data_IF_858839119764
#
_entry.id   IF_858839119764
#
_cell.length_a   1.000
_cell.length_b   1.000
_cell.length_c   1.000
_cell.angle_alpha   90.00
_cell.angle_beta   90.00
_cell.angle_gamma   90.00
#
_symmetry.space_group_name_H-M   'P 1'
#
loop_
_entity.id
_entity.type
_entity.pdbx_description
1 polymer ?
#
# COMPACT_ATOMS: atom_id res chain seq x y z
N UNK A 1 -8.18 18.62 12.09
CA UNK A 1 -6.70 17.70 12.36
C UNK A 1 -6.14 19.00 11.96
N UNK A 2 -4.39 19.21 12.37
CA UNK A 2 -3.54 20.37 11.57
C UNK A 2 -3.13 19.30 10.68
N UNK A 3 -3.16 19.93 9.16
CA UNK A 3 -2.49 19.64 7.96
C UNK A 3 -1.08 19.21 8.77
N UNK A 4 -0.82 17.56 8.53
CA UNK A 4 0.54 17.50 8.79
C UNK A 4 1.76 17.66 7.75
N UNK A 5 2.14 18.67 7.69
CA UNK A 5 2.94 19.37 6.13
C UNK A 5 4.49 17.75 6.20
N UNK A 6 4.41 17.05 5.27
CA UNK A 6 4.75 16.01 4.71
C UNK A 6 5.41 15.79 3.17
N UNK A 7 6.43 15.54 3.61
CA UNK A 7 7.23 15.35 1.85
C UNK A 7 6.54 14.22 1.01
N UNK A 8 7.09 14.40 -0.26
CA UNK A 8 6.51 12.96 -0.93
C UNK A 8 7.47 11.92 -1.09
N UNK A 9 8.54 11.85 -0.24
CA UNK A 9 9.45 10.65 0.34
C UNK A 9 8.93 10.07 1.82
N UNK A 10 8.62 10.84 2.63
CA UNK A 10 7.52 10.62 3.70
C UNK A 10 6.10 10.01 3.39
N UNK A 11 5.57 10.08 2.86
CA UNK A 11 4.71 9.56 2.32
C UNK A 11 4.78 8.36 1.83
N UNK A 12 5.71 8.07 0.86
CA UNK A 12 6.38 6.95 0.25
C UNK A 12 6.62 6.10 1.41
N UNK A 13 7.14 6.77 2.20
CA UNK A 13 7.83 5.65 3.56
C UNK A 13 6.72 4.88 3.83
N UNK A 14 5.84 5.59 4.68
CA UNK A 14 4.55 5.19 5.23
C UNK A 14 3.62 4.14 4.04
N UNK A 15 3.42 4.62 2.89
CA UNK A 15 2.47 3.44 1.70
C UNK A 15 3.55 2.09 1.66
N UNK A 16 5.10 2.19 1.72
CA UNK A 16 5.96 1.35 1.59
C UNK A 16 5.88 0.47 3.16
N UNK A 17 5.88 1.05 3.98
CA UNK A 17 6.11 0.20 5.54
C UNK A 17 4.66 -0.90 5.34
N UNK A 18 3.22 -0.19 4.72
CA UNK A 18 2.27 -0.65 5.17
C UNK A 18 2.00 -1.85 3.31
N UNK A 19 3.02 -1.90 2.20
CA UNK A 19 2.79 -2.22 1.47
C UNK A 19 1.83 -2.23 0.38
N UNK A 20 1.01 -0.41 -0.03
CA UNK A 20 -0.02 -0.28 -0.52
C UNK A 20 0.82 1.15 -1.47
N UNK A 21 -0.37 1.28 -2.61
CA UNK A 21 0.34 1.83 -3.55
C UNK A 21 -0.78 2.34 -4.63
N UNK A 22 -2.13 1.52 -4.43
CA UNK A 22 -3.31 1.77 -5.07
C UNK A 22 -4.52 1.85 -4.01
N UNK A 23 -5.47 2.72 -3.82
CA UNK A 23 -6.97 3.21 -2.86
C UNK A 23 -7.24 1.79 -2.51
N UNK A 24 -7.39 0.73 -3.04
CA UNK A 24 -7.99 -0.14 -3.06
C UNK A 24 -7.07 -1.48 -2.62
N UNK A 25 -5.88 -1.43 -2.64
CA UNK A 25 -4.49 -2.24 -1.67
C UNK A 25 -5.08 -2.80 -0.16
N UNK A 26 -4.98 -3.36 0.11
CA UNK A 26 -4.91 -4.10 1.72
C UNK A 26 -3.67 -4.19 2.04
N UNK A 27 -3.08 -3.98 3.51
CA UNK A 27 -2.28 -3.21 3.71
C UNK A 27 -1.23 -5.04 4.65
N UNK A 28 -0.48 -5.74 3.57
CA UNK A 28 0.18 -6.85 3.68
C UNK A 28 1.17 -6.91 4.95
N UNK A 29 1.62 -5.62 5.45
CA UNK A 29 3.00 -5.60 6.10
C UNK A 29 2.64 -4.76 7.07
N UNK A 30 3.95 -4.66 7.68
CA UNK A 30 3.48 -3.01 8.94
C UNK A 30 5.14 -2.98 9.21
N UNK A 31 6.45 -2.84 8.49
CA UNK A 31 7.27 -2.91 9.19
C UNK A 31 8.00 -2.09 7.77
N UNK A 32 9.46 -1.21 8.21
CA UNK A 32 10.57 -0.29 7.24
C UNK A 32 11.99 -1.23 8.65
N UNK A 33 12.60 -1.85 7.28
CA UNK A 33 13.82 -2.14 7.68
C UNK A 33 15.27 -1.18 7.25
N UNK A 34 16.04 -0.45 8.41
CA UNK A 34 16.80 0.44 7.75
C UNK A 34 18.36 0.19 8.35
N UNK A 35 19.24 0.14 7.97
CA UNK A 35 20.54 0.30 8.34
C UNK A 35 20.61 1.90 9.11
N UNK A 36 21.27 1.67 10.27
CA UNK A 36 21.79 2.57 11.26
C UNK A 36 22.38 3.74 10.77
N UNK A 37 23.32 3.86 9.84
CA UNK A 37 24.02 5.04 9.29
C UNK A 37 23.30 5.10 8.07
N UNK A 38 21.83 4.78 7.65
CA UNK A 38 21.40 5.40 6.38
C UNK A 38 20.52 6.48 6.22
N UNK A 39 21.12 7.51 5.58
CA UNK A 39 20.36 8.89 4.71
C UNK A 39 19.14 8.84 4.97
N UNK A 40 18.31 7.95 4.91
CA UNK A 40 17.13 7.88 4.92
C UNK A 40 16.65 8.06 6.46
N UNK A 41 17.69 8.39 6.85
CA UNK A 41 16.79 7.35 8.64
C UNK A 41 16.19 9.06 9.16
N UNK A 42 16.69 10.12 8.73
CA UNK A 42 16.22 11.55 9.43
C UNK A 42 14.51 11.26 8.87
N UNK A 43 14.14 10.74 7.52
CA UNK A 43 12.32 10.77 7.22
C UNK A 43 11.90 10.00 8.32
N UNK A 44 11.87 8.63 9.08
CA UNK A 44 11.86 7.80 9.96
C UNK A 44 11.81 8.28 11.35
N UNK A 45 12.74 9.32 11.49
CA UNK A 45 12.58 9.87 12.98
C UNK A 45 11.90 11.03 13.26
N UNK A 46 12.03 12.02 11.87
CA UNK A 46 10.95 12.67 11.85
C UNK A 46 9.34 12.64 11.69
N UNK A 47 8.80 11.35 10.93
CA UNK A 47 7.59 10.76 11.13
C UNK A 47 7.31 10.01 12.44
N UNK A 48 8.50 9.59 13.41
CA UNK A 48 8.24 9.63 14.83
C UNK A 48 7.57 10.33 15.69
N UNK A 49 8.70 11.33 15.45
CA UNK A 49 8.09 12.82 16.12
C UNK A 49 6.65 13.37 15.63
N UNK A 50 6.40 13.19 14.30
CA UNK A 50 4.92 13.71 14.23
C UNK A 50 3.95 12.38 14.85
N UNK A 51 4.15 11.47 15.31
CA UNK A 51 3.52 10.80 15.87
C UNK A 51 2.77 9.48 14.80
N UNK A 52 3.43 8.99 13.18
CA UNK A 52 3.24 8.68 12.23
C UNK A 52 3.86 7.51 12.16
N UNK A 53 4.93 7.35 12.67
CA UNK A 53 5.70 6.02 12.91
C UNK A 53 5.99 5.90 14.49
N UNK A 54 6.65 4.69 14.86
CA UNK A 54 7.16 4.14 15.44
C UNK A 54 8.75 3.55 15.68
N UNK A 55 9.47 3.97 16.13
CA UNK A 55 10.95 3.31 16.16
C UNK A 55 10.64 2.10 17.51
N UNK A 56 11.14 0.75 16.92
CA UNK A 56 10.60 -0.54 17.26
C UNK A 56 12.02 -0.94 18.01
N UNK A 57 12.86 -0.26 18.06
CA UNK A 57 14.67 -0.22 18.06
C UNK A 57 15.11 -1.14 17.18
N UNK A 58 16.28 -1.75 17.68
CA UNK A 58 17.50 -2.66 16.47
C UNK A 58 16.97 -4.17 15.97
N UNK A 59 16.91 -4.46 15.02
CA UNK A 59 16.93 -5.66 14.71
C UNK A 59 17.42 -6.94 15.25
N UNK A 60 16.50 -7.92 15.64
CA UNK A 60 17.07 -9.10 16.60
C UNK A 60 18.58 -10.20 15.78
N UNK A 61 18.01 -9.53 14.49
CA UNK A 61 18.90 -10.62 13.79
C UNK A 61 20.20 -9.62 12.87
N UNK A 62 20.08 -8.49 13.10
CA UNK A 62 21.50 -7.83 12.73
C UNK A 62 20.78 -5.91 13.27
N UNK A 63 22.06 -5.92 14.72
CA UNK A 63 22.00 -4.43 15.64
C UNK A 63 22.59 -3.40 14.62
N UNK A 64 23.10 -3.57 13.59
CA UNK A 64 23.18 -1.99 12.65
C UNK A 64 21.87 -1.98 11.60
N UNK A 65 21.00 -3.01 11.74
CA UNK A 65 18.94 -2.46 11.46
C UNK A 65 18.28 -1.71 12.66
N UNK A 66 17.81 -0.85 12.13
CA UNK A 66 16.58 0.09 13.05
C UNK A 66 15.44 -0.25 12.16
N UNK A 67 14.13 -0.99 13.35
CA UNK A 67 12.78 -1.20 12.64
C UNK A 67 11.56 -0.22 12.83
N UNK A 68 11.03 0.00 12.21
CA UNK A 68 10.23 1.66 12.16
C UNK A 68 8.83 0.76 12.46
N UNK A 69 7.88 1.18 12.60
CA UNK A 69 6.26 0.65 12.61
C UNK A 69 5.17 1.68 12.18
N UNK A 70 4.29 1.54 11.39
CA UNK A 70 3.72 3.04 10.84
C UNK A 70 2.40 2.76 12.02
N UNK A 71 2.22 3.80 12.67
CA UNK A 71 1.26 3.67 13.90
C UNK A 71 -0.26 3.78 13.36
N UNK A 72 -0.95 4.16 14.17
CA UNK A 72 -2.80 4.20 13.50
C UNK A 72 -2.55 5.32 12.72
N UNK A 73 -2.44 6.67 13.04
CA UNK A 73 -2.81 8.05 12.59
C UNK A 73 -1.92 7.79 11.07
N UNK A 74 -0.48 7.54 11.09
CA UNK A 74 0.47 6.99 10.21
C UNK A 74 -0.36 6.27 8.99
N UNK A 75 -1.50 5.33 9.74
CA UNK A 75 -2.00 4.58 8.33
C UNK A 75 -3.07 5.40 7.78
N UNK A 76 -3.64 6.25 8.47
CA UNK A 76 -4.55 6.89 7.80
C UNK A 76 -3.90 7.93 7.18
N UNK A 77 -3.17 8.41 7.17
CA UNK A 77 -2.58 9.89 6.44
C UNK A 77 -1.65 9.11 4.97
N UNK A 78 -1.21 7.80 5.15
CA UNK A 78 -0.68 6.91 4.05
C UNK A 78 -2.14 6.69 2.67
N UNK A 79 -3.33 6.40 3.54
CA UNK A 79 -4.28 5.76 2.66
C UNK A 79 -5.13 7.17 2.09
N UNK A 80 -4.88 8.23 2.57
CA UNK A 80 -5.31 9.38 2.64
C UNK A 80 -5.00 10.45 1.32
N UNK A 81 -3.18 10.35 1.38
CA UNK A 81 -2.82 10.50 0.32
C UNK A 81 -2.42 9.37 -0.48
N UNK A 82 -3.32 8.32 -1.16
CA UNK A 82 -3.26 7.25 -2.24
C UNK A 82 -3.25 8.40 -3.25
N UNK A 83 -3.13 8.01 -4.26
CA UNK A 83 -3.64 8.69 -5.84
C UNK A 83 -5.15 8.21 -5.84
N UNK A 84 -5.75 9.00 -6.30
CA UNK A 84 -6.97 8.69 -7.09
C UNK A 84 -7.31 8.02 -8.23
N UNK A 85 -7.83 6.74 -8.01
CA UNK A 85 -7.85 5.98 -9.01
C UNK A 85 -8.45 6.65 -10.03
N UNK A 86 -7.62 6.68 -11.21
CA UNK A 86 -7.86 7.13 -12.72
C UNK A 86 -8.18 6.22 -13.49
N UNK A 87 -8.40 4.65 -13.24
CA UNK A 87 -8.85 3.59 -14.05
C UNK A 87 -9.87 4.35 -14.92
N UNK A 88 -10.38 3.41 -15.57
CA UNK A 88 -12.06 3.45 -16.31
C UNK A 88 -12.24 2.46 -16.12
N UNK A 89 -14.16 1.88 -16.29
CA UNK A 89 -14.76 1.09 -15.96
C UNK A 89 -14.47 -0.04 -17.03
N UNK A 90 -13.86 0.68 -18.08
CA UNK A 90 -13.35 -1.14 -18.45
C UNK A 90 -11.74 -1.44 -18.21
N UNK A 91 -11.08 -0.88 -17.54
CA UNK A 91 -9.77 -1.09 -17.03
C UNK A 91 -9.72 -1.60 -15.86
N UNK A 92 -10.88 -1.45 -15.15
CA UNK A 92 -11.43 -2.10 -13.61
C UNK A 92 -12.01 -3.59 -14.22
N UNK A 93 -12.63 -3.33 -14.89
CA UNK A 93 -13.10 -4.78 -15.06
C UNK A 93 -12.30 -5.67 -15.80
N UNK A 94 -11.01 -5.40 -16.57
CA UNK A 94 -10.25 -6.14 -17.11
C UNK A 94 -9.17 -6.58 -16.18
N UNK A 95 -8.98 -5.81 -14.84
CA UNK A 95 -8.41 -6.64 -13.65
C UNK A 95 -9.00 -7.45 -13.17
N UNK A 96 -10.54 -7.40 -13.25
CA UNK A 96 -11.08 -8.59 -12.10
C UNK A 96 -11.12 -9.49 -13.56
N UNK A 97 -11.02 -9.24 -14.42
CA UNK A 97 -10.73 -10.56 -15.67
C UNK A 97 -9.42 -11.47 -15.35
N UNK A 98 -8.60 -10.41 -14.71
CA UNK A 98 -7.26 -11.32 -14.59
C UNK A 98 -7.37 -11.92 -13.07
N UNK A 99 -8.04 -11.38 -12.28
CA UNK A 99 -8.09 -11.61 -11.34
C UNK A 99 -8.56 -12.91 -11.42
N UNK A 100 -9.44 -13.66 -12.09
CA UNK A 100 -10.66 -14.54 -12.15
C UNK A 100 -9.13 -15.50 -13.02
N UNK A 101 -8.64 -15.58 -14.03
CA UNK A 101 -7.73 -15.78 -14.95
C UNK A 101 -6.63 -16.55 -14.26
N UNK A 102 -6.31 -15.81 -12.83
CA UNK A 102 -4.86 -16.33 -12.09
C UNK A 102 -5.27 -17.79 -11.21
N UNK A 103 -7.08 -18.10 -11.27
CA UNK A 103 -7.56 -19.14 -10.94
C UNK A 103 -8.35 -19.94 -11.56
N UNK A 104 -8.63 -19.76 -13.00
CA UNK A 104 -9.26 -20.23 -14.19
C UNK A 104 -8.73 -19.95 -15.30
N UNK A 105 -7.33 -20.63 -15.78
CA UNK A 105 -6.52 -20.18 -16.73
C UNK A 105 -7.02 -19.97 -18.18
N UNK A 106 -8.24 -21.34 -18.31
CA UNK A 106 -8.56 -21.01 -19.75
C UNK A 106 -9.64 -20.14 -19.80
N UNK A 107 -10.26 -19.60 -18.95
CA UNK A 107 -11.31 -18.58 -18.78
C UNK A 107 -10.47 -17.19 -19.89
N UNK A 108 -10.97 -17.11 -21.01
CA UNK A 108 -11.13 -16.07 -21.78
C UNK A 108 -11.27 -14.63 -21.76
N UNK A 109 -11.12 -13.67 -22.21
CA UNK A 109 -11.43 -12.19 -21.81
C UNK A 109 -12.98 -12.26 -22.32
N UNK A 110 -13.45 -13.10 -23.42
CA UNK A 110 -14.51 -12.74 -23.92
C UNK A 110 -15.64 -13.62 -23.37
N UNK A 111 -15.17 -14.46 -22.98
CA UNK A 111 -16.35 -15.67 -22.07
C UNK A 111 -16.77 -14.78 -20.82
N UNK A 112 -15.62 -13.94 -20.15
CA UNK A 112 -15.82 -13.44 -18.90
C UNK A 112 -16.92 -12.56 -19.24
N UNK A 113 -16.62 -11.54 -20.30
CA UNK A 113 -17.90 -10.45 -20.83
C UNK A 113 -18.89 -10.97 -20.96
N UNK A 114 -18.99 -12.27 -21.34
CA UNK A 114 -20.40 -12.82 -21.89
C UNK A 114 -21.32 -13.63 -21.17
N UNK A 115 -20.40 -14.60 -20.47
CA UNK A 115 -21.04 -15.61 -19.91
C UNK A 115 -21.54 -14.98 -18.17
N UNK A 116 -22.90 -15.44 -18.21
CA UNK A 116 -23.70 -15.23 -16.94
C UNK A 116 -23.31 -15.07 -15.79
N UNK A 117 -22.69 -16.04 -15.56
CA UNK A 117 -21.85 -16.46 -14.42
C UNK A 117 -20.80 -15.46 -13.88
N UNK A 118 -20.23 -14.55 -14.84
CA UNK A 118 -19.36 -13.88 -14.05
C UNK A 118 -20.15 -12.03 -14.06
N UNK A 119 -21.18 -12.26 -14.40
CA UNK A 119 -22.33 -10.62 -14.43
C UNK A 119 -21.89 -9.60 -13.02
N UNK A 120 -21.88 -10.48 -12.05
CA UNK A 120 -21.97 -9.77 -10.37
C UNK A 120 -19.95 -9.27 -10.73
N UNK A 121 -19.50 -10.46 -10.99
CA UNK A 121 -17.93 -9.86 -10.85
C UNK A 121 -17.48 -8.43 -11.68
N UNK A 122 -18.74 -8.57 -12.92
CA UNK A 122 -18.62 -7.55 -13.79
C UNK A 122 -18.68 -6.43 -13.66
N UNK A 123 -19.81 -6.68 -12.98
CA UNK A 123 -20.82 -5.38 -12.34
C UNK A 123 -20.42 -4.61 -11.00
N UNK A 124 -18.97 -5.42 -10.01
CA UNK A 124 -18.57 -5.15 -8.35
C UNK A 124 -17.72 -3.61 -9.05
N UNK A 125 -18.11 -2.41 -9.06
CA UNK A 125 -17.71 -1.16 -8.95
C UNK A 125 -16.69 -0.87 -7.94
#
# INVERSE_FOLDING_TARGET
>A
MPMVDLTPKQIHILQHSLGISKPHDKPYRNFYAVYSDSDGIRDLELLVEKGLMINSGSSPVNSDMVYYQVSDAGRKVAFDQLPKDTRTRAQKRYEKYLDIRDVWSDLTFKEFLIDPYFKEARDAT
#
